data_IF_761340540000
#
_entry.id   IF_761340540000
#
_cell.length_a   1.000
_cell.length_b   1.000
_cell.length_c   1.000
_cell.angle_alpha   90.00
_cell.angle_beta   90.00
_cell.angle_gamma   90.00
#
_symmetry.space_group_name_H-M   'P 1'
#
loop_
_entity.id
_entity.type
_entity.pdbx_description
1 polymer ?
#
# COMPACT_ATOMS: atom_id res chain seq x y z
N UNK A 1 3.09 -10.17 2.38
CA UNK A 1 2.02 -10.35 1.86
C UNK A 1 1.02 -10.90 3.46
N UNK A 2 -0.02 -11.14 3.75
CA UNK A 2 -0.81 -11.74 4.72
C UNK A 2 -0.58 -13.23 5.22
N UNK A 3 -0.20 -13.63 5.74
CA UNK A 3 -0.03 -14.64 6.39
C UNK A 3 -1.37 -15.56 6.28
N UNK A 4 -2.14 -16.57 5.84
CA UNK A 4 -2.88 -17.42 6.30
C UNK A 4 -2.76 -18.10 7.59
N UNK A 5 -3.45 -17.39 8.19
CA UNK A 5 -3.69 -17.43 9.88
C UNK A 5 -4.86 -18.31 10.62
N UNK A 6 -5.16 -19.00 11.36
CA UNK A 6 -5.91 -19.93 11.53
C UNK A 6 -6.62 -19.15 12.84
N UNK A 7 -8.39 -19.40 12.33
CA UNK A 7 -8.76 -19.22 13.74
C UNK A 7 -8.95 -19.52 14.95
N UNK A 8 -9.64 -19.11 16.30
CA UNK A 8 -9.90 -19.73 17.51
C UNK A 8 -10.46 -21.36 17.18
N UNK A 9 -10.98 -21.86 16.17
CA UNK A 9 -11.91 -22.67 15.81
C UNK A 9 -10.60 -23.86 14.56
N UNK A 10 -9.61 -23.48 14.35
CA UNK A 10 -8.69 -24.36 13.45
C UNK A 10 -9.20 -24.08 12.34
N UNK A 11 -10.26 -23.28 11.75
CA UNK A 11 -10.21 -22.96 10.53
C UNK A 11 -9.41 -21.68 9.89
N UNK A 12 -9.89 -21.13 8.58
CA UNK A 12 -9.43 -20.05 7.86
C UNK A 12 -9.46 -18.56 8.53
N UNK A 13 -8.77 -17.84 9.28
CA UNK A 13 -9.12 -16.62 10.14
C UNK A 13 -9.82 -15.87 8.75
N UNK A 14 -11.01 -15.20 8.90
CA UNK A 14 -11.67 -14.33 7.72
C UNK A 14 -11.59 -12.87 8.50
N UNK A 15 -11.69 -12.07 7.43
CA UNK A 15 -11.68 -10.51 7.97
C UNK A 15 -12.99 -9.98 7.31
N UNK A 16 -14.00 -9.32 8.00
CA UNK A 16 -14.89 -9.00 7.27
C UNK A 16 -14.90 -7.45 7.63
N UNK A 17 -14.29 -6.52 8.56
CA UNK A 17 -14.16 -5.02 8.79
C UNK A 17 -13.39 -4.55 7.35
N UNK A 18 -14.00 -3.94 6.48
CA UNK A 18 -14.06 -2.83 5.41
C UNK A 18 -12.93 -2.33 5.54
N UNK A 19 -13.08 -2.14 6.85
CA UNK A 19 -11.16 -0.81 6.79
C UNK A 19 -10.24 -1.94 7.01
N UNK A 20 -10.03 -3.45 7.63
CA UNK A 20 -9.06 -4.20 7.67
C UNK A 20 -8.97 -5.01 6.06
N UNK A 21 -9.96 -5.23 5.61
CA UNK A 21 -9.95 -5.27 3.95
C UNK A 21 -9.05 -4.59 3.17
N UNK A 22 -9.55 -3.01 3.56
CA UNK A 22 -8.69 -2.09 2.36
C UNK A 22 -7.19 -2.05 2.76
N UNK A 23 -6.73 -2.38 4.18
CA UNK A 23 -5.61 -2.31 4.61
C UNK A 23 -4.78 -3.13 4.05
N UNK A 24 -5.37 -4.79 3.98
CA UNK A 24 -4.89 -5.54 3.70
C UNK A 24 -4.56 -5.93 1.94
N UNK A 25 -5.55 -5.38 1.21
CA UNK A 25 -5.43 -5.17 -0.16
C UNK A 25 -4.48 -4.14 -0.58
N UNK A 26 -4.47 -2.80 0.12
CA UNK A 26 -3.44 -2.03 -0.53
C UNK A 26 -2.09 -2.42 -0.20
N UNK A 27 -1.72 -3.09 0.78
CA UNK A 27 -0.66 -3.97 1.33
C UNK A 27 -0.12 -5.06 0.15
N UNK A 28 -1.20 -5.64 0.32
CA UNK A 28 -0.83 -6.75 -0.96
C UNK A 28 -0.32 -6.27 -2.56
N UNK A 29 -1.33 -5.31 -2.67
CA UNK A 29 -0.81 -4.14 -3.98
C UNK A 29 0.25 -3.82 -4.18
N UNK A 30 0.88 -2.94 -3.23
CA UNK A 30 2.07 -2.31 -2.86
C UNK A 30 3.42 -3.21 -3.00
N UNK A 31 2.75 -4.39 -2.58
CA UNK A 31 3.97 -5.69 -2.87
C UNK A 31 3.77 -6.31 -3.93
N UNK A 32 3.13 -6.24 -4.38
CA UNK A 32 3.00 -7.09 -6.11
C UNK A 32 3.16 -5.89 -7.21
N UNK A 33 4.14 -7.01 -7.96
CA UNK A 33 4.77 -6.39 -9.00
C UNK A 33 3.77 -6.42 -10.30
N UNK A 34 3.22 -5.60 -11.39
CA UNK A 34 2.86 -5.82 -12.70
C UNK A 34 3.54 -7.22 -13.18
N UNK A 35 2.35 -7.99 -13.72
CA UNK A 35 2.99 -9.20 -14.49
C UNK A 35 3.25 -10.69 -13.28
N UNK A 36 3.28 -10.26 -11.94
CA UNK A 36 3.96 -11.49 -11.21
C UNK A 36 2.73 -12.29 -11.13
N UNK A 37 1.21 -12.05 -10.98
CA UNK A 37 -0.21 -13.06 -10.87
C UNK A 37 -0.40 -13.35 -12.30
N UNK A 38 0.20 -14.61 -12.47
CA UNK A 38 0.24 -15.40 -13.74
C UNK A 38 -1.74 -15.13 -14.57
N UNK A 39 -2.84 -14.76 -13.40
CA UNK A 39 -3.89 -15.04 -14.09
C UNK A 39 -4.42 -13.50 -14.09
N UNK A 40 -3.76 -12.57 -13.75
CA UNK A 40 -4.19 -11.16 -13.17
C UNK A 40 -3.07 -10.46 -13.86
N UNK A 41 -2.16 -10.39 -14.73
CA UNK A 41 -1.20 -9.64 -15.38
C UNK A 41 -0.74 -7.85 -15.24
N UNK A 42 -2.17 -7.54 -15.14
CA UNK A 42 -2.64 -5.83 -15.29
C UNK A 42 -2.72 -5.70 -13.42
N UNK A 43 -2.89 -7.01 -12.15
CA UNK A 43 -2.83 -6.36 -10.92
C UNK A 43 -1.60 -6.47 -10.52
N UNK A 44 -1.14 -4.62 -9.50
CA UNK A 44 0.27 -5.18 -9.33
C UNK A 44 0.49 -3.43 -9.57
N UNK A 45 1.68 -3.20 -8.71
CA UNK A 45 2.58 -1.56 -9.16
C UNK A 45 3.51 -2.11 -10.12
N UNK A 46 3.75 -0.91 -10.73
CA UNK A 46 5.24 -0.59 -11.56
C UNK A 46 6.53 -0.69 -10.87
N UNK A 47 7.27 -1.87 -10.80
CA UNK A 47 8.59 -2.02 -10.60
C UNK A 47 9.68 -0.51 -10.76
N UNK A 48 9.89 0.38 -9.54
CA UNK A 48 10.47 1.19 -9.76
C UNK A 48 11.97 1.13 -8.54
N UNK A 49 12.02 0.13 -8.88
CA UNK A 49 13.44 -0.20 -7.71
C UNK A 49 14.73 0.31 -8.42
N UNK A 50 14.96 0.94 -9.86
CA UNK A 50 15.71 2.03 -10.01
C UNK A 50 14.94 3.19 -10.77
N UNK A 51 13.97 3.65 -10.15
CA UNK A 51 13.32 4.69 -10.04
C UNK A 51 14.23 6.01 -9.45
N UNK A 52 14.19 6.77 -10.17
CA UNK A 52 15.13 8.20 -9.64
C UNK A 52 14.15 8.73 -8.60
N UNK A 53 14.02 8.58 -7.02
CA UNK A 53 12.94 9.44 -5.84
C UNK A 53 13.03 11.39 -6.44
N UNK A 54 12.15 11.61 -7.39
CA UNK A 54 12.23 13.01 -7.39
C UNK A 54 10.67 13.46 -7.22
N UNK A 55 10.44 14.92 -7.18
CA UNK A 55 9.44 15.17 -6.66
C UNK A 55 8.13 14.92 -7.21
N UNK A 56 8.07 14.15 -8.43
CA UNK A 56 7.19 13.75 -9.37
C UNK A 56 6.61 12.36 -8.76
N UNK A 57 8.00 11.00 -7.92
CA UNK A 57 7.39 9.74 -7.69
C UNK A 57 6.46 9.87 -7.00
N UNK A 58 6.54 10.22 -5.78
CA UNK A 58 4.79 10.19 -4.90
C UNK A 58 3.53 10.49 -5.79
N UNK A 59 3.38 11.47 -6.61
CA UNK A 59 2.61 12.26 -6.94
C UNK A 59 1.79 11.07 -8.45
N UNK A 60 3.26 10.12 -9.10
CA UNK A 60 3.13 8.86 -10.12
C UNK A 60 2.64 8.08 -9.27
N UNK A 61 3.24 7.53 -8.03
CA UNK A 61 2.77 6.81 -7.03
C UNK A 61 1.24 6.25 -6.77
N UNK A 62 0.61 7.90 -6.30
CA UNK A 62 -0.43 8.19 -5.38
C UNK A 62 -1.37 7.70 -6.75
N UNK A 63 -1.06 8.13 -8.02
CA UNK A 63 -1.73 8.02 -9.41
C UNK A 63 -1.86 5.85 -9.82
N UNK A 64 -0.59 5.59 -9.64
CA UNK A 64 -0.75 4.25 -9.68
C UNK A 64 -1.60 3.22 -8.68
N UNK A 65 -1.48 4.05 -7.34
CA UNK A 65 -2.39 3.12 -6.39
C UNK A 65 -3.56 3.74 -6.62
N UNK A 66 -4.17 4.98 -6.51
CA UNK A 66 -5.51 4.90 -7.10
C UNK A 66 -6.20 4.39 -8.30
N UNK A 67 -5.24 4.31 -9.35
CA UNK A 67 -6.03 3.43 -10.60
C UNK A 67 -6.59 2.15 -10.44
N UNK A 68 -5.21 1.29 -9.37
CA UNK A 68 -5.29 -0.02 -9.10
C UNK A 68 -6.66 -0.15 -8.26
N UNK A 69 -6.61 0.43 -7.16
CA UNK A 69 -7.73 0.79 -5.92
C UNK A 69 -9.29 0.53 -6.67
N UNK A 70 -9.10 1.92 -7.17
CA UNK A 70 -10.39 1.79 -7.87
C UNK A 70 -11.30 0.77 -8.38
N UNK A 71 -10.15 -0.12 -9.81
CA UNK A 71 -10.39 -1.23 -10.63
C UNK A 71 -10.63 -2.22 -9.78
N UNK A 72 -9.69 -2.57 -8.41
CA UNK A 72 -9.88 -3.90 -7.78
C UNK A 72 -10.34 -3.60 -6.67
N UNK A 73 -10.66 -2.57 -5.62
CA UNK A 73 -10.98 -2.69 -4.48
C UNK A 73 -11.95 -1.33 -4.73
N UNK A 74 -13.15 -1.26 -5.10
CA UNK A 74 -14.10 -0.39 -4.98
C UNK A 74 -14.77 0.40 -4.14
N UNK A 75 -14.43 -0.74 -2.97
CA UNK A 75 -14.69 0.22 -0.72
C UNK A 75 -14.27 1.14 -1.07
N UNK A 76 -12.55 1.63 -1.49
CA UNK A 76 -12.10 2.64 -1.33
C UNK A 76 -12.92 3.97 -1.82
N UNK A 77 -12.90 5.13 -1.24
CA UNK A 77 -13.13 5.97 -1.65
C UNK A 77 -12.03 7.31 -2.11
N UNK A 78 -11.20 7.18 -1.41
CA UNK A 78 -10.25 8.21 -1.93
C UNK A 78 -8.90 7.81 -1.59
N UNK A 79 -7.82 7.83 -1.67
CA UNK A 79 -6.25 7.59 -1.80
C UNK A 79 -5.58 8.91 -1.64
N UNK A 80 -4.87 9.15 -0.90
CA UNK A 80 -3.68 10.25 -0.91
C UNK A 80 -1.99 9.49 -0.49
N UNK A 81 -1.11 9.62 -1.19
CA UNK A 81 0.11 9.60 -1.01
C UNK A 81 1.29 10.30 -0.89
N UNK A 82 1.50 9.61 0.42
CA UNK A 82 2.76 10.88 1.13
C UNK A 82 4.30 9.83 0.83
N UNK A 83 5.01 10.64 0.14
CA UNK A 83 6.57 9.83 0.60
C UNK A 83 7.41 10.51 1.52
N UNK A 84 8.06 9.71 2.91
CA UNK A 84 8.85 10.86 3.42
C UNK A 84 9.78 9.43 3.92
N UNK A 85 10.77 9.46 5.10
CA UNK A 85 11.11 8.71 6.18
C UNK A 85 10.18 7.74 6.89
N UNK A 86 11.10 6.71 7.87
CA UNK A 86 10.59 6.05 8.69
C UNK A 86 11.85 6.36 9.75
N UNK A 87 11.44 6.94 10.91
CA UNK A 87 12.50 7.30 11.98
C UNK A 87 11.70 6.86 13.23
N UNK A 88 12.37 5.94 14.36
CA UNK A 88 12.12 5.33 15.31
C UNK A 88 10.23 5.35 15.03
N UNK A 89 9.92 4.42 14.32
CA UNK A 89 8.52 4.19 13.70
C UNK A 89 7.35 5.16 13.99
N UNK A 90 8.31 6.81 13.63
CA UNK A 90 7.94 7.59 13.34
C UNK A 90 7.37 8.13 11.57
N UNK A 91 6.48 8.34 10.66
CA UNK A 91 6.63 8.64 9.32
C UNK A 91 7.23 10.44 9.40
N UNK A 92 7.91 10.92 9.40
CA UNK A 92 8.54 12.03 8.40
C UNK A 92 8.16 12.45 7.46
N UNK A 93 7.96 13.29 6.75
CA UNK A 93 7.06 13.71 5.07
C UNK A 93 8.65 14.27 5.01
N UNK A 94 8.99 14.09 3.47
CA UNK A 94 10.34 14.70 3.11
C UNK A 94 11.38 13.39 2.52
N UNK A 95 11.66 13.50 1.91
CA UNK A 95 12.77 12.18 0.89
C UNK A 95 13.87 12.58 2.04
N UNK A 96 14.56 11.62 2.87
CA UNK A 96 16.07 11.45 3.36
C UNK A 96 16.55 11.27 2.12
N UNK A 97 17.38 12.42 1.19
CA UNK A 97 18.04 12.03 0.02
C UNK A 97 19.63 11.32 0.45
N UNK A 98 19.68 11.08 1.60
CA UNK A 98 21.24 10.33 2.40
C UNK A 98 20.64 9.05 2.18
N UNK A 99 19.51 8.20 2.77
CA UNK A 99 19.47 6.93 2.76
C UNK A 99 18.76 6.22 1.71
N UNK A 100 18.34 7.13 0.52
CA UNK A 100 18.06 6.14 -0.82
C UNK A 100 16.70 5.11 -0.37
N UNK A 101 16.36 5.60 0.42
CA UNK A 101 14.89 4.59 1.17
C UNK A 101 13.84 6.01 1.55
N UNK A 102 12.58 4.96 1.03
CA UNK A 102 11.20 6.34 1.22
C UNK A 102 10.42 5.07 1.77
N UNK A 103 9.68 5.45 3.04
CA UNK A 103 8.36 4.99 3.49
C UNK A 103 7.30 6.16 2.41
N UNK A 104 6.08 5.35 2.33
CA UNK A 104 4.87 5.33 1.88
C UNK A 104 4.19 5.33 2.91
N UNK A 105 3.10 6.44 2.99
CA UNK A 105 2.03 6.89 3.93
C UNK A 105 0.90 7.18 3.07
N UNK A 106 -0.03 5.91 2.91
CA UNK A 106 -1.29 5.93 2.37
C UNK A 106 -2.20 6.26 3.30
N UNK A 107 -2.74 7.63 2.66
CA UNK A 107 -3.78 7.67 3.55
C UNK A 107 -5.17 7.22 2.53
N UNK A 108 -6.33 6.92 3.50
CA UNK A 108 -7.38 6.70 2.71
C UNK A 108 -8.75 6.50 3.54
N UNK A 109 -9.70 6.55 2.78
CA UNK A 109 -11.45 6.44 3.17
C UNK A 109 -11.88 5.05 2.68
N UNK A 110 -13.02 4.18 3.51
CA UNK A 110 -13.75 3.84 3.07
C UNK A 110 -15.10 3.99 2.95
N UNK A 111 -15.61 3.21 1.82
CA UNK A 111 -16.85 4.23 1.65
C UNK A 111 -18.26 3.85 2.89
N UNK A 112 -18.82 4.35 3.19
CA UNK A 112 -19.29 4.10 4.67
C UNK A 112 -18.99 5.01 5.71
N UNK A 113 -17.79 5.37 5.55
CA UNK A 113 -16.95 5.69 6.78
C UNK A 113 -16.51 7.46 6.64
N UNK A 114 -16.54 8.43 7.64
CA UNK A 114 -15.90 9.43 7.07
C UNK A 114 -14.33 9.86 7.84
N UNK A 115 -14.11 8.73 8.72
CA UNK A 115 -12.83 8.80 9.16
C UNK A 115 -11.47 8.45 8.25
N UNK A 116 -10.47 9.49 8.17
CA UNK A 116 -9.38 8.97 6.98
C UNK A 116 -8.92 8.02 8.06
N UNK A 117 -8.39 6.84 6.98
CA UNK A 117 -7.26 5.77 7.75
C UNK A 117 -5.70 6.20 7.50
N UNK A 118 -4.92 5.72 7.99
CA UNK A 118 -3.09 5.68 7.67
C UNK A 118 -2.97 4.32 7.42
N UNK A 119 -2.40 4.13 5.97
CA UNK A 119 -1.36 3.19 6.08
C UNK A 119 0.27 3.37 5.92
N UNK A 120 1.08 3.07 6.88
CA UNK A 120 2.41 3.39 6.90
C UNK A 120 3.15 2.30 6.19
N UNK A 121 3.44 2.54 5.34
CA UNK A 121 4.29 1.01 4.48
C UNK A 121 5.81 1.45 4.16
N UNK A 122 6.95 0.79 4.50
CA UNK A 122 8.29 1.30 4.78
C UNK A 122 8.53 0.49 3.43
N UNK A 123 8.99 1.24 2.08
CA UNK A 123 9.41 0.05 0.87
C UNK A 123 10.32 -1.45 1.13
N UNK A 124 11.15 -0.81 2.23
CA UNK A 124 12.79 -1.71 2.15
C UNK A 124 12.08 -2.79 3.08
N UNK A 125 10.89 -3.15 4.08
CA UNK A 125 10.17 -4.11 3.91
C UNK A 125 9.84 -5.65 3.12
N UNK A 126 9.73 -4.70 1.69
CA UNK A 126 9.81 -5.97 0.40
C UNK A 126 10.35 -7.21 0.36
N UNK A 127 11.53 -7.02 0.77
CA UNK A 127 12.07 -8.13 1.01
C UNK A 127 12.56 -9.04 2.39
N UNK A 128 11.81 -8.94 3.14
CA UNK A 128 12.26 -9.35 4.78
C UNK A 128 11.57 -10.88 4.51
#
# INVERSE_FOLDING_TARGET
MWPFQPDQRGTLRTVSDPVEMAEQFLTDLIETFLQERVMLPCYGMRDRVFGVLNVGFTAQLAADLDEQARFYLPIIKSIEVLAGELKDEIFIPGFAKDEQRAAIKVKFTVRGSNIPQNLVYPTWKLRS
#
